data_IF_805332788619
#
_entry.id   IF_805332788619
#
_cell.length_a   1.000
_cell.length_b   1.000
_cell.length_c   1.000
_cell.angle_alpha   90.00
_cell.angle_beta   90.00
_cell.angle_gamma   90.00
#
_symmetry.space_group_name_H-M   'P 1'
#
loop_
_entity.id
_entity.type
_entity.pdbx_description
1 polymer ?
#
# COMPACT_ATOMS: atom_id res chain seq x y z
N UNK A 1 7.76 -26.28 4.13
CA UNK A 1 6.84 -24.91 3.11
C UNK A 1 7.98 -23.99 3.63
N UNK A 2 8.68 -23.29 2.14
CA UNK A 2 9.80 -22.23 2.47
C UNK A 2 9.82 -20.74 2.81
N UNK A 3 9.48 -21.01 4.17
CA UNK A 3 9.20 -19.67 4.48
C UNK A 3 9.68 -18.43 3.83
N UNK A 4 11.16 -18.34 3.29
CA UNK A 4 12.30 -17.16 2.86
C UNK A 4 11.11 -16.81 1.50
N UNK A 5 10.97 -18.25 0.51
CA UNK A 5 10.21 -18.39 -0.41
C UNK A 5 8.89 -17.47 -0.55
N UNK A 6 8.39 -17.77 0.68
CA UNK A 6 7.31 -17.04 0.60
C UNK A 6 7.37 -15.63 1.06
N UNK A 7 7.63 -15.27 1.96
CA UNK A 7 8.47 -13.42 1.82
C UNK A 7 8.90 -13.42 0.64
N UNK A 8 9.12 -13.38 0.08
CA UNK A 8 9.90 -12.80 -1.41
C UNK A 8 8.97 -12.39 -2.14
N UNK A 9 8.16 -13.85 -2.77
CA UNK A 9 6.79 -13.94 -3.08
C UNK A 9 5.60 -12.32 -2.87
N UNK A 10 5.65 -12.32 -1.36
CA UNK A 10 4.54 -11.57 -0.89
C UNK A 10 5.27 -10.10 -1.18
N UNK A 11 6.58 -10.06 -0.94
CA UNK A 11 7.69 -8.20 -1.04
C UNK A 11 7.36 -8.66 -2.57
N UNK A 12 7.85 -9.01 -3.53
CA UNK A 12 7.40 -8.87 -5.02
C UNK A 12 5.85 -8.51 -5.04
N UNK A 13 4.84 -9.15 -4.88
CA UNK A 13 3.16 -8.66 -4.90
C UNK A 13 3.02 -7.49 -4.46
N UNK A 14 4.04 -6.91 -3.05
CA UNK A 14 3.70 -5.96 -2.47
C UNK A 14 4.53 -4.73 -3.33
N UNK A 15 5.40 -4.76 -4.19
CA UNK A 15 5.81 -3.96 -4.84
C UNK A 15 5.43 -3.65 -6.19
N UNK A 16 4.97 -4.83 -6.88
CA UNK A 16 3.68 -5.00 -8.01
C UNK A 16 2.73 -3.70 -7.80
N UNK A 17 2.02 -4.10 -6.28
CA UNK A 17 1.21 -3.28 -6.10
C UNK A 17 1.12 -2.03 -5.97
N UNK A 18 2.08 -1.77 -5.45
CA UNK A 18 3.03 -0.13 -5.86
C UNK A 18 2.73 0.14 -7.10
N UNK A 19 3.16 -0.20 -7.66
CA UNK A 19 3.31 0.04 -9.30
C UNK A 19 2.20 0.61 -9.60
N UNK A 20 1.22 -0.69 -9.90
CA UNK A 20 0.25 -0.79 -10.73
C UNK A 20 -1.09 0.12 -9.64
N UNK A 21 -1.05 0.89 -8.48
CA UNK A 21 -1.72 1.98 -7.67
C UNK A 21 -0.75 2.85 -8.12
N UNK A 22 0.12 3.55 -8.84
CA UNK A 22 1.29 4.66 -9.19
C UNK A 22 0.38 4.77 -10.37
N UNK A 23 0.53 3.51 -11.43
CA UNK A 23 0.18 3.50 -13.08
C UNK A 23 -1.76 3.79 -12.93
N UNK A 24 -2.42 3.20 -11.87
CA UNK A 24 -3.80 3.76 -12.28
C UNK A 24 -3.85 5.14 -11.87
N UNK A 25 -3.82 5.57 -11.01
CA UNK A 25 -3.66 7.48 -10.30
C UNK A 25 -3.09 8.32 -11.48
N UNK A 26 -2.49 7.73 -11.99
CA UNK A 26 -1.23 8.93 -13.30
C UNK A 26 -2.28 8.72 -14.13
N UNK A 27 -2.96 7.47 -14.72
CA UNK A 27 -3.94 7.30 -15.84
C UNK A 27 -5.22 8.22 -15.70
N UNK A 28 -5.59 8.16 -14.61
CA UNK A 28 -6.81 8.63 -14.22
C UNK A 28 -6.45 10.56 -14.30
N UNK A 29 -5.33 10.90 -13.85
CA UNK A 29 -5.02 12.76 -14.52
C UNK A 29 -5.01 12.46 -15.85
N UNK A 30 -4.43 11.59 -16.82
CA UNK A 30 -4.22 12.34 -18.15
C UNK A 30 -5.15 11.84 -18.78
N UNK A 31 -6.45 10.87 -18.54
CA UNK A 31 -7.59 11.13 -18.86
C UNK A 31 -8.20 12.17 -19.34
N UNK A 32 -8.05 12.95 -17.94
CA UNK A 32 -8.46 14.52 -18.33
C UNK A 32 -8.12 15.27 -19.47
N UNK A 33 -6.59 15.18 -20.18
CA UNK A 33 -6.23 15.47 -21.43
C UNK A 33 -6.81 14.97 -22.59
N UNK A 34 -7.52 13.67 -22.82
CA UNK A 34 -7.87 13.21 -23.84
C UNK A 34 -9.33 14.06 -24.23
N UNK A 35 -9.10 14.03 -25.71
CA UNK A 35 -10.61 13.91 -26.28
C UNK A 35 -11.92 13.49 -25.89
N UNK A 36 -12.76 14.76 -26.02
CA UNK A 36 -14.26 14.17 -24.99
C UNK A 36 -14.57 12.84 -25.40
N UNK A 37 -14.65 12.69 -26.48
CA UNK A 37 -15.25 10.96 -26.92
C UNK A 37 -14.85 9.15 -26.55
N UNK A 38 -12.76 9.81 -26.36
CA UNK A 38 -12.04 8.82 -25.77
C UNK A 38 -12.23 9.26 -23.96
N UNK A 39 -12.12 10.36 -23.39
CA UNK A 39 -12.69 10.29 -22.00
C UNK A 39 -13.94 9.99 -21.36
N UNK A 40 -15.28 9.72 -22.16
CA UNK A 40 -16.45 9.38 -22.24
C UNK A 40 -16.72 7.94 -22.13
N UNK A 41 -15.68 7.18 -23.10
CA UNK A 41 -14.95 5.99 -23.12
C UNK A 41 -14.67 5.10 -21.83
N UNK A 42 -14.01 5.83 -21.16
CA UNK A 42 -13.37 5.30 -19.85
C UNK A 42 -13.69 5.63 -19.05
N UNK A 43 -14.53 6.81 -18.85
CA UNK A 43 -15.64 7.27 -17.70
C UNK A 43 -16.71 5.92 -17.88
N UNK A 44 -17.32 5.70 -18.85
CA UNK A 44 -18.51 4.66 -18.97
C UNK A 44 -17.75 3.09 -18.46
N UNK A 45 -16.26 2.72 -19.14
CA UNK A 45 -15.73 1.71 -18.92
C UNK A 45 -14.24 1.52 -17.96
N UNK A 46 -14.69 2.20 -16.74
CA UNK A 46 -13.65 2.40 -15.60
C UNK A 46 -13.24 0.84 -15.22
N UNK A 47 -13.64 -0.33 -15.59
CA UNK A 47 -12.63 -1.42 -15.42
C UNK A 47 -11.35 -1.70 -15.33
N UNK A 48 -11.00 -1.15 -16.17
CA UNK A 48 -9.49 -1.37 -16.30
C UNK A 48 -8.66 -0.26 -14.84
N UNK A 49 -9.08 0.52 -15.23
CA UNK A 49 -8.45 1.48 -13.45
C UNK A 49 -9.46 0.83 -12.80
N UNK A 50 -10.12 0.16 -12.30
CA UNK A 50 -10.63 -0.46 -11.26
C UNK A 50 -9.99 -1.67 -10.78
N UNK A 51 -10.12 -2.36 -11.56
CA UNK A 51 -9.38 -3.76 -11.97
C UNK A 51 -7.62 -3.60 -11.13
N UNK A 52 -6.50 -2.43 -11.97
CA UNK A 52 -5.46 -1.84 -11.42
C UNK A 52 -5.45 -1.79 -10.12
N UNK A 53 -6.11 -0.91 -9.30
CA UNK A 53 -6.73 -0.22 -8.38
C UNK A 53 -7.21 -1.58 -7.02
N UNK A 54 -8.02 -2.70 -7.54
CA UNK A 54 -8.00 -3.88 -7.14
C UNK A 54 -6.81 -4.54 -6.69
N UNK A 55 -6.62 -4.52 -8.12
CA UNK A 55 -5.33 -5.46 -7.81
C UNK A 55 -3.88 -5.10 -6.83
N UNK A 56 -3.46 -3.80 -7.02
CA UNK A 56 -3.21 -2.85 -6.14
C UNK A 56 -3.41 -3.48 -4.78
N UNK A 57 -4.48 -3.13 -4.25
CA UNK A 57 -4.72 -3.15 -2.69
C UNK A 57 -4.10 -4.94 -2.52
N UNK A 58 -4.75 -5.86 -3.21
CA UNK A 58 -4.32 -7.38 -2.41
C UNK A 58 -2.49 -7.26 -2.56
N UNK A 59 -1.80 -6.11 -3.70
CA UNK A 59 -0.16 -6.11 -3.40
C UNK A 59 -0.40 -5.96 -2.17
N UNK A 60 -0.56 -4.24 -1.70
CA UNK A 60 -0.62 -4.04 -0.44
C UNK A 60 -0.48 -5.18 0.93
N UNK A 61 -1.81 -5.60 0.34
CA UNK A 61 -2.31 -6.59 1.83
C UNK A 61 -0.75 -7.68 1.85
N UNK A 62 -0.65 -8.39 1.05
CA UNK A 62 0.47 -8.75 0.74
C UNK A 62 1.84 -8.94 1.80
N UNK A 63 2.11 -7.26 1.31
CA UNK A 63 3.27 -6.84 2.08
C UNK A 63 2.95 -6.58 3.83
N UNK A 64 1.74 -6.37 4.05
CA UNK A 64 1.56 -6.33 5.41
C UNK A 64 0.91 -7.79 6.24
N UNK A 65 0.71 -8.58 4.97
CA UNK A 65 0.74 -10.41 5.72
C UNK A 65 2.36 -10.39 5.95
N UNK A 66 3.27 -10.11 5.04
CA UNK A 66 4.67 -10.37 4.81
C UNK A 66 4.80 -9.55 6.41
N UNK A 67 4.95 -8.48 7.06
CA UNK A 67 5.27 -7.94 7.68
C UNK A 67 4.82 -8.69 9.46
N UNK A 68 3.44 -9.29 9.12
CA UNK A 68 3.15 -10.33 9.90
C UNK A 68 4.13 -11.64 10.20
N UNK A 69 4.17 -12.21 8.93
CA UNK A 69 5.24 -13.60 9.34
C UNK A 69 6.57 -13.04 9.55
N UNK A 70 7.02 -12.10 9.15
CA UNK A 70 8.40 -11.63 9.66
C UNK A 70 8.59 -11.09 10.32
N UNK A 71 7.32 -11.26 11.94
CA UNK A 71 7.12 -10.60 13.34
C UNK A 71 7.93 -9.32 13.54
N UNK A 72 7.96 -8.36 11.82
CA UNK A 72 8.62 -6.89 11.88
C UNK A 72 8.19 -6.19 13.19
N UNK A 73 6.92 -6.04 13.53
CA UNK A 73 6.41 -5.74 14.59
C UNK A 73 6.55 -6.01 16.17
N UNK A 74 7.00 -7.45 16.10
CA UNK A 74 7.50 -7.94 17.50
C UNK A 74 7.22 -9.54 17.33
N UNK A 75 7.29 -10.24 18.17
CA UNK A 75 6.48 -11.51 18.01
C UNK A 75 4.94 -11.74 19.27
N UNK A 76 5.34 -10.66 19.90
CA UNK A 76 3.78 -10.66 21.11
C UNK A 76 2.47 -10.32 19.94
N UNK A 77 1.47 -10.88 20.81
CA UNK A 77 -0.23 -10.87 19.83
C UNK A 77 -0.58 -9.46 19.69
N UNK A 78 0.09 -8.17 21.03
CA UNK A 78 -0.90 -7.15 21.22
C UNK A 78 0.28 -6.50 19.94
N UNK A 79 1.40 -6.89 19.61
CA UNK A 79 2.61 -6.02 18.39
C UNK A 79 1.84 -6.13 17.07
N UNK A 80 1.25 -7.51 17.18
CA UNK A 80 0.63 -8.33 15.61
C UNK A 80 -0.48 -7.37 15.34
N UNK A 81 -1.25 -7.21 16.47
CA UNK A 81 -2.69 -6.45 16.34
C UNK A 81 -3.00 -4.95 16.08
N UNK A 82 -1.16 -4.24 16.00
CA UNK A 82 -1.38 -2.96 14.92
C UNK A 82 -1.63 -3.08 13.62
N UNK A 83 -0.99 -4.51 13.03
CA UNK A 83 -1.45 -4.16 11.74
C UNK A 83 -2.64 -4.34 11.22
N UNK A 84 -3.60 -4.86 12.11
CA UNK A 84 -5.37 -4.66 11.84
C UNK A 84 -5.24 -3.38 11.22
N UNK A 85 -4.99 -2.42 12.14
CA UNK A 85 -5.66 -1.10 11.45
C UNK A 85 -5.29 -0.81 10.28
N UNK A 86 -4.29 -0.74 9.58
CA UNK A 86 -3.78 -0.74 8.21
C UNK A 86 -4.37 -1.76 7.04
N UNK A 87 -4.56 -2.99 7.93
CA UNK A 87 -5.74 -4.04 7.17
C UNK A 87 -6.81 -3.21 6.44
N UNK A 88 -7.64 -2.96 7.59
CA UNK A 88 -9.16 -2.17 7.85
C UNK A 88 -8.87 -1.40 6.28
N UNK A 89 -8.14 -0.51 6.57
CA UNK A 89 -7.58 0.49 5.60
C UNK A 89 -7.50 0.01 4.22
N UNK A 90 -6.73 -1.40 3.90
CA UNK A 90 -6.99 -2.15 2.69
C UNK A 90 -7.85 -2.45 1.83
N UNK A 91 -8.90 -3.27 3.06
CA UNK A 91 -10.11 -3.69 3.05
C UNK A 91 -10.79 -2.20 2.59
N UNK A 92 -11.28 -1.54 2.92
CA UNK A 92 -12.05 0.01 2.82
C UNK A 92 -11.52 0.15 1.06
N UNK A 93 -10.18 0.16 0.76
CA UNK A 93 -10.18 0.40 -0.66
C UNK A 93 -10.34 -0.71 -1.48
N UNK A 94 -10.18 -2.22 -1.04
CA UNK A 94 -10.97 -3.08 -1.76
C UNK A 94 -12.17 -3.33 -2.15
N UNK A 95 -13.26 -2.51 -0.65
CA UNK A 95 -14.43 -2.55 -1.12
C UNK A 95 -14.68 -1.37 -1.99
N UNK A 96 -13.80 0.00 -2.03
CA UNK A 96 -14.03 1.03 -2.95
C UNK A 96 -14.28 0.63 -4.54
N UNK A 97 -13.22 -0.66 -4.95
CA UNK A 97 -13.07 -1.15 -6.18
C UNK A 97 -14.14 -1.92 -6.80
N UNK A 98 -15.05 -2.47 -5.62
CA UNK A 98 -15.66 -3.56 -5.87
C UNK A 98 -17.20 -2.85 -6.37
N UNK A 99 -17.54 -1.39 -5.70
CA UNK A 99 -18.55 -0.54 -5.82
C UNK A 99 -19.15 0.27 -6.42
N UNK A 100 -19.92 0.37 -6.65
CA UNK A 100 -20.18 1.48 -8.03
C UNK A 100 -19.95 3.03 -7.21
N UNK A 101 -19.40 3.94 -8.00
CA UNK A 101 -19.13 5.16 -7.50
C UNK A 101 -19.83 5.77 -6.52
N UNK A 102 -21.36 5.67 -6.88
CA UNK A 102 -22.34 6.27 -5.95
C UNK A 102 -22.60 6.10 -4.53
N UNK A 103 -22.35 4.74 -4.49
CA UNK A 103 -22.15 3.69 -3.35
C UNK A 103 -20.90 4.04 -2.50
N UNK A 104 -20.19 4.34 -3.19
CA UNK A 104 -18.59 4.45 -2.34
C UNK A 104 -18.62 5.86 -1.45
N UNK A 105 -19.45 6.86 -2.36
CA UNK A 105 -19.33 8.02 -1.60
C UNK A 105 -20.83 8.59 -0.72
N UNK A 106 -21.38 7.57 -0.32
CA UNK A 106 -23.00 7.99 0.02
C UNK A 106 -22.96 6.61 0.75
N UNK A 107 -21.90 5.58 1.33
CA UNK A 107 -22.10 4.56 2.05
C UNK A 107 -22.14 4.96 3.53
N UNK A 108 -21.55 5.93 3.84
CA UNK A 108 -20.69 6.33 4.99
C UNK A 108 -20.85 7.47 5.60
N UNK A 109 -20.96 8.20 6.47
CA UNK A 109 -20.14 9.73 6.50
C UNK A 109 -19.24 9.80 5.90
N UNK A 110 -17.83 9.32 6.08
CA UNK A 110 -16.36 9.57 5.85
C UNK A 110 -16.71 8.50 4.53
N UNK A 111 -16.05 8.73 3.48
CA UNK A 111 -16.62 7.94 2.13
C UNK A 111 -15.02 7.05 1.89
N UNK A 112 -15.42 5.52 1.76
CA UNK A 112 -14.82 4.34 2.26
C UNK A 112 -13.34 5.23 1.50
N UNK A 113 -12.88 5.39 0.28
CA UNK A 113 -11.33 5.74 -0.09
C UNK A 113 -10.50 6.79 0.62
N UNK A 114 -11.75 7.62 1.34
CA UNK A 114 -10.52 8.41 1.94
C UNK A 114 -10.76 7.82 4.20
N UNK A 115 -11.75 6.70 4.62
CA UNK A 115 -11.52 5.90 5.75
C UNK A 115 -10.25 5.15 5.46
N UNK A 116 -10.04 4.54 4.46
CA UNK A 116 -8.89 3.89 3.95
C UNK A 116 -7.82 4.64 4.02
N UNK A 117 -7.41 5.32 3.19
CA UNK A 117 -6.25 6.35 3.56
C UNK A 117 -6.04 6.72 4.64
N UNK A 118 -6.74 7.28 5.76
CA UNK A 118 -7.01 7.70 7.07
C UNK A 118 -6.24 6.37 7.61
N UNK A 119 -6.77 4.80 8.09
CA UNK A 119 -6.66 4.33 8.45
C UNK A 119 -5.42 3.63 7.98
N UNK A 120 -4.82 3.42 6.53
CA UNK A 120 -3.42 2.99 6.80
C UNK A 120 -2.51 3.89 6.59
N UNK A 121 -2.78 5.45 6.83
CA UNK A 121 -2.03 6.08 7.24
C UNK A 121 -1.65 6.34 8.56
N UNK A 122 -2.45 6.32 9.39
CA UNK A 122 -2.42 6.21 11.46
C UNK A 122 -1.81 4.51 11.23
N UNK A 123 -2.39 3.23 10.72
CA UNK A 123 -1.60 2.08 11.03
C UNK A 123 -0.80 1.70 10.54
N UNK A 124 -0.13 2.67 9.42
CA UNK A 124 1.47 2.30 9.09
C UNK A 124 2.36 3.53 9.76
N UNK A 125 2.01 4.18 9.94
CA UNK A 125 2.94 4.85 11.25
C UNK A 125 2.82 4.44 12.68
N UNK A 126 2.20 3.77 13.17
CA UNK A 126 1.82 2.76 14.54
C UNK A 126 2.83 1.37 13.80
N UNK A 127 3.09 1.03 12.71
CA UNK A 127 3.69 -0.31 12.72
C UNK A 127 4.99 0.50 12.63
N UNK A 128 5.23 1.51 11.98
CA UNK A 128 6.52 2.22 11.58
C UNK A 128 7.65 1.61 12.53
N UNK A 129 6.88 2.64 13.54
CA UNK A 129 7.42 3.01 15.11
C UNK A 129 7.39 1.50 16.05
N UNK A 130 6.74 0.60 15.85
CA UNK A 130 6.88 -0.46 16.62
C UNK A 130 8.13 -1.25 15.79
N UNK A 131 8.27 -1.49 14.40
CA UNK A 131 9.50 -1.85 13.82
C UNK A 131 10.84 -0.91 14.10
N UNK A 132 10.12 -0.03 14.15
CA UNK A 132 11.68 1.19 14.46
C UNK A 132 12.43 0.59 15.87
N UNK A 133 11.36 0.29 16.57
CA UNK A 133 11.65 -0.25 17.91
C UNK A 133 11.80 -1.79 18.69
N UNK A 134 11.68 -2.80 17.33
CA UNK A 134 11.94 -3.70 17.45
C UNK A 134 13.32 -4.27 16.78
N UNK A 135 13.99 -3.54 16.67
CA UNK A 135 15.05 -3.50 15.44
C UNK A 135 15.24 -5.24 14.81
N UNK A 136 13.97 -5.29 13.93
CA UNK A 136 14.09 -7.08 13.39
C UNK A 136 14.22 -6.54 11.87
N UNK A 137 14.38 -5.05 11.77
CA UNK A 137 15.08 -4.57 10.55
C UNK A 137 15.60 -3.97 10.56
N UNK A 138 16.82 -3.86 9.71
CA UNK A 138 18.68 -3.22 9.67
C UNK A 138 18.44 -2.24 8.91
N UNK A 139 19.19 -0.86 8.83
CA UNK A 139 19.71 -0.12 7.50
C UNK A 139 18.71 0.67 7.18
N UNK A 140 18.29 1.37 5.53
CA UNK A 140 17.06 2.24 5.41
C UNK A 140 15.69 1.26 5.71
N UNK A 141 15.58 0.34 5.42
CA UNK A 141 14.44 -0.40 5.16
C UNK A 141 13.81 -0.30 6.57
N UNK A 142 14.00 -0.04 7.58
CA UNK A 142 12.97 0.13 8.98
C UNK A 142 12.18 1.36 9.00
N UNK A 143 12.42 2.26 8.14
CA UNK A 143 11.84 3.28 7.85
C UNK A 143 11.16 3.37 6.88
N UNK A 144 10.56 2.65 6.23
CA UNK A 144 9.89 2.69 5.22
C UNK A 144 8.38 2.07 5.46
N UNK A 145 8.47 1.47 6.45
CA UNK A 145 6.79 1.37 6.96
C UNK A 145 6.19 2.74 7.66
N UNK A 146 7.63 3.44 8.26
CA UNK A 146 7.15 4.47 8.72
C UNK A 146 6.69 5.75 7.45
N UNK A 147 7.63 5.85 6.94
CA UNK A 147 7.46 6.60 5.34
C UNK A 147 6.28 6.11 4.58
N UNK A 148 5.50 5.37 4.76
CA UNK A 148 4.55 4.77 3.95
C UNK A 148 3.47 5.80 4.91
N UNK A 149 3.42 5.39 6.33
CA UNK A 149 2.32 5.91 7.22
C UNK A 149 2.22 7.51 7.00
N UNK A 150 3.54 8.19 6.96
CA UNK A 150 4.03 9.89 6.91
C UNK A 150 3.71 10.39 6.05
N UNK A 151 3.64 9.22 4.31
CA UNK A 151 3.63 10.65 3.64
C UNK A 151 1.76 10.97 3.13
N UNK A 152 0.63 10.54 3.47
CA UNK A 152 -0.58 11.01 3.56
C UNK A 152 -0.46 12.65 4.35
N UNK A 153 0.23 12.14 5.46
CA UNK A 153 0.21 13.95 6.61
C UNK A 153 1.28 14.73 6.02
N UNK A 154 2.15 14.07 5.57
CA UNK A 154 3.40 15.17 4.69
C UNK A 154 2.86 15.85 3.32
N UNK A 155 2.47 15.14 2.50
CA UNK A 155 2.20 15.37 1.28
C UNK A 155 1.18 14.91 1.03
N UNK A 156 -0.06 14.37 0.96
CA UNK A 156 -1.61 14.25 0.30
C UNK A 156 -2.38 15.13 0.81
N UNK A 157 -2.24 15.09 2.52
CA UNK A 157 -3.69 15.88 3.09
C UNK A 157 -3.26 17.26 3.04
N UNK A 158 -2.03 18.15 3.67
CA UNK A 158 -1.64 19.26 3.12
C UNK A 158 -1.75 19.90 1.67
N UNK A 159 -1.90 18.98 0.74
CA UNK A 159 -2.15 19.34 -0.41
C UNK A 159 -3.68 19.75 -0.77
N UNK A 160 -4.36 18.53 -0.29
CA UNK A 160 -5.73 18.84 -0.59
C UNK A 160 -6.57 19.77 0.51
N UNK A 161 -5.92 20.25 1.27
CA UNK A 161 -6.57 21.33 2.39
C UNK A 161 -6.15 22.76 1.22
N UNK A 162 -4.96 22.92 1.11
CA UNK A 162 -4.83 23.69 0.43
C UNK A 162 -5.65 24.39 -0.60
N UNK A 163 -5.41 22.39 -1.78
CA UNK A 163 -6.13 23.29 -3.14
C UNK A 163 -7.99 22.87 -3.06
N UNK A 164 -7.85 22.27 -1.58
CA UNK A 164 -9.82 21.64 -1.90
C UNK A 164 -10.13 20.77 -2.55
N UNK A 165 -9.22 19.85 -3.96
CA UNK A 165 -9.05 18.97 -4.25
C UNK A 165 -8.18 17.81 -4.26
N UNK A 166 -8.26 16.65 -4.16
CA UNK A 166 -7.22 15.56 -4.15
C UNK A 166 -6.55 15.50 -5.11
N UNK A 167 -5.07 15.56 -4.65
CA UNK A 167 -4.19 15.66 -5.86
C UNK A 167 -3.47 14.32 -6.66
N UNK A 168 -4.29 13.61 -6.82
CA UNK A 168 -4.64 12.29 -7.76
C UNK A 168 -2.82 12.12 -8.32
N UNK A 169 -1.99 12.95 -8.37
CA UNK A 169 -0.50 12.51 -9.21
C UNK A 169 -0.05 12.28 -8.29
N UNK A 170 0.17 12.94 -6.92
CA UNK A 170 1.07 13.11 -5.64
C UNK A 170 -0.02 11.43 -4.91
N UNK A 171 -1.20 11.13 -4.78
CA UNK A 171 -1.40 10.25 -4.41
C UNK A 171 -0.58 8.97 -5.53
N UNK A 172 -0.59 9.19 -6.33
CA UNK A 172 0.22 7.76 -7.31
C UNK A 172 1.37 7.57 -6.72
N UNK A 173 1.88 8.72 -6.65
CA UNK A 173 2.97 8.87 -5.97
C UNK A 173 3.47 7.96 -4.23
N UNK A 174 2.42 7.93 -3.37
CA UNK A 174 2.21 6.88 -2.35
C UNK A 174 2.44 5.32 -3.17
N UNK A 175 1.89 5.02 -3.85
CA UNK A 175 2.13 3.78 -4.40
C UNK A 175 3.82 3.50 -4.87
N UNK A 176 4.78 4.37 -4.96
CA UNK A 176 6.18 4.12 -4.98
C UNK A 176 6.45 3.45 -3.92
N UNK A 177 6.26 4.38 -2.85
CA UNK A 177 6.50 4.44 -1.43
C UNK A 177 6.53 2.87 -0.98
N UNK A 178 5.47 2.76 -1.12
CA UNK A 178 4.52 1.08 -1.11
C UNK A 178 5.89 -0.27 -1.80
N UNK A 179 5.72 0.83 -3.10
CA UNK A 179 6.89 -0.39 -4.36
C UNK A 179 8.01 -0.80 -3.33
N UNK A 180 8.79 0.19 -2.78
CA UNK A 180 10.00 0.64 -1.90
C UNK A 180 9.66 -0.78 -0.55
N UNK A 181 8.92 -0.82 0.10
CA UNK A 181 8.41 -1.10 0.89
C UNK A 181 8.31 -2.84 0.92
N UNK A 182 7.64 -3.37 -0.24
CA UNK A 182 7.68 -4.15 -1.13
C UNK A 182 9.13 -4.56 -1.63
N UNK A 183 10.11 -4.21 -1.98
CA UNK A 183 11.50 -3.97 -2.10
C UNK A 183 12.13 -4.68 -1.45
N UNK A 184 12.10 -3.62 -0.47
CA UNK A 184 12.68 -4.22 0.88
C UNK A 184 12.10 -5.75 1.44
N UNK A 185 11.30 -5.74 1.71
CA UNK A 185 10.87 -7.52 2.28
C UNK A 185 11.42 -8.20 1.02
N UNK A 186 11.24 -8.13 0.26
CA UNK A 186 11.69 -9.28 -0.90
C UNK A 186 12.98 -9.68 -1.07
N UNK A 187 14.00 -8.26 -0.42
CA UNK A 187 15.60 -7.95 -0.27
C UNK A 187 16.14 -8.96 0.70
N UNK A 188 15.76 -8.35 1.56
CA UNK A 188 15.37 -9.17 3.09
C UNK A 188 15.58 -10.96 3.35
N UNK A 189 14.38 -10.77 2.71
CA UNK A 189 13.99 -12.66 2.20
C UNK A 189 14.89 -12.85 1.42
N UNK A 190 15.87 -12.61 0.21
CA UNK A 190 16.67 -13.18 -0.71
C UNK A 190 17.91 -12.96 0.30
N UNK A 191 18.12 -11.90 0.89
CA UNK A 191 19.45 -11.90 2.04
C UNK A 191 19.76 -13.36 2.58
N UNK A 192 18.46 -13.47 3.53
CA UNK A 192 18.84 -14.56 4.51
C UNK A 192 18.50 -16.17 3.70
N UNK A 193 18.27 -16.22 2.76
CA UNK A 193 18.32 -17.59 1.84
C UNK A 193 19.78 -17.73 1.57
N UNK A 194 20.22 -16.96 0.97
CA UNK A 194 22.14 -16.46 0.86
C UNK A 194 22.95 -17.39 1.88
N UNK A 195 22.73 -16.71 3.12
CA UNK A 195 23.61 -16.95 3.88
C UNK A 195 23.51 -18.63 4.37
N UNK A 196 21.97 -18.93 4.39
CA UNK A 196 22.01 -20.13 4.93
C UNK A 196 22.67 -21.28 3.94
N UNK A 197 22.56 -21.15 2.44
CA UNK A 197 23.53 -21.80 1.95
C UNK A 197 24.83 -21.92 1.94
N UNK A 198 25.50 -20.58 2.62
CA UNK A 198 27.18 -20.90 2.77
C UNK A 198 27.38 -21.64 3.78
N UNK A 199 26.63 -21.91 4.85
CA UNK A 199 26.42 -22.60 5.96
C UNK A 199 26.49 -23.93 5.59
N UNK A 200 25.48 -24.57 4.86
CA UNK A 200 25.38 -25.88 4.61
C UNK A 200 26.51 -27.10 3.78
N UNK A 201 27.71 -25.93 3.72
CA UNK A 201 28.88 -26.37 2.79
C UNK A 201 29.73 -26.56 3.25
#
# INVERSE_FOLDING_TARGET
MNRQRDIARLGLACATGGVLFAVSLWMMVSIQDLPPAIRLFFENRDYLLRTLFFLSQIGFMSGLYALLITDATGRSGLRKSILLIPFMGQLAYLTTSLLPNQAVMTLLPIPLPQLGAILNAIGMVLVGIAVLRNDAWHGWSRLLPLLTGLYPFLVMFPVLVITGHPPRALIGLWGLVWMALGYAIYSIAAYAKSIRGKITV
#
